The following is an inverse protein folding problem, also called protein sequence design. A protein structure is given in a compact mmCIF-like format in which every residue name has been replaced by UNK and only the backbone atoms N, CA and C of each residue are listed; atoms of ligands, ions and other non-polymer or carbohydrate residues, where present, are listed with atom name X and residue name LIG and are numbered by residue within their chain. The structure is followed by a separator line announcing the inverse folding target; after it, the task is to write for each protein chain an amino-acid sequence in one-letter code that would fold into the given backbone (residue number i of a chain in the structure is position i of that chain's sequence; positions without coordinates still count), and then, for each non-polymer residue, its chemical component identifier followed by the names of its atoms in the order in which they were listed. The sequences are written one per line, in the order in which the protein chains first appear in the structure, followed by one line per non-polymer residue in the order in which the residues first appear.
data_IF_848530889930
#
_entry.id   IF_848530889930
#
_cell.length_a   1.000
_cell.length_b   1.000
_cell.length_c   1.000
_cell.angle_alpha   90.00
_cell.angle_beta   90.00
_cell.angle_gamma   90.00
#
_symmetry.space_group_name_H-M   'P 1'
#
loop_
_entity.id
_entity.type
_entity.pdbx_description
1 polymer ?
#
# COMPACT_ATOMS: atom_id res chain seq x y z
N UNK A 1 -10.03 -20.74 15.76
CA UNK A 1 -9.79 -19.32 15.00
C UNK A 1 -9.61 -19.68 13.76
N UNK A 2 -10.38 -19.76 12.42
CA UNK A 2 -10.33 -20.31 10.93
C UNK A 2 -9.00 -20.61 9.86
N UNK A 3 -9.32 -21.68 9.28
CA UNK A 3 -8.51 -21.82 8.72
C UNK A 3 -7.62 -20.81 7.74
N UNK A 4 -6.56 -20.18 7.39
CA UNK A 4 -5.49 -19.48 6.96
C UNK A 4 -6.03 -19.49 5.46
N UNK A 5 -6.20 -18.65 5.05
CA UNK A 5 -6.47 -18.29 3.79
C UNK A 5 -5.34 -17.38 3.31
N UNK A 6 -4.22 -17.96 2.17
CA UNK A 6 -3.14 -17.07 2.18
C UNK A 6 -3.24 -16.06 0.84
N UNK A 7 -4.08 -16.02 0.40
CA UNK A 7 -4.52 -15.06 -1.06
C UNK A 7 -5.63 -13.95 -0.42
N UNK A 8 -4.77 -12.64 -0.20
CA UNK A 8 -6.28 -11.67 -0.12
C UNK A 8 -7.11 -11.25 -1.48
N UNK A 9 -8.14 -11.05 -1.13
CA UNK A 9 -8.68 -10.57 -2.07
C UNK A 9 -9.62 -9.00 -2.35
N UNK A 10 -9.27 -8.25 -3.41
CA UNK A 10 -9.70 -6.62 -3.82
C UNK A 10 -11.58 -6.94 -3.67
N UNK A 11 -11.86 -5.99 -2.66
CA UNK A 11 -13.48 -5.51 -2.63
C UNK A 11 -13.51 -4.47 -2.68
N UNK A 12 -13.36 -3.79 -4.20
CA UNK A 12 -13.69 -2.61 -4.58
C UNK A 12 -12.56 -2.05 -4.47
N UNK A 13 -11.77 -0.74 -3.53
CA UNK A 13 -11.02 -0.11 -3.15
C UNK A 13 -10.20 -0.15 -1.95
N UNK A 14 -10.77 -1.78 -1.42
CA UNK A 14 -10.03 -2.24 0.14
C UNK A 14 -9.30 -3.84 -0.46
N UNK A 15 -8.63 -3.99 -0.05
CA UNK A 15 -7.95 -5.10 0.29
C UNK A 15 -8.53 -6.03 1.37
N UNK A 16 -8.94 -7.18 1.04
CA UNK A 16 -9.90 -7.84 2.23
C UNK A 16 -9.28 -9.37 2.22
N UNK A 17 -9.01 -9.91 3.58
CA UNK A 17 -8.43 -11.40 3.38
C UNK A 17 -9.61 -11.61 4.60
N UNK A 18 -10.16 -13.10 4.26
CA UNK A 18 -11.20 -13.48 4.75
C UNK A 18 -10.72 -15.00 5.10
N UNK A 19 -10.71 -15.41 6.82
CA UNK A 19 -10.25 -16.56 6.89
C UNK A 19 -11.78 -16.74 7.65
N UNK A 20 -11.68 -18.37 7.00
CA UNK A 20 -13.18 -19.24 6.86
C UNK A 20 -12.97 -20.58 7.56
N UNK A 21 -13.96 -21.50 7.69
CA UNK A 21 -13.65 -22.69 8.63
C UNK A 21 -12.89 -22.79 9.48
N UNK A 22 -13.17 -21.87 10.79
CA UNK A 22 -13.25 -22.13 12.28
C UNK A 22 -13.62 -22.96 12.65
N UNK A 23 -13.80 -22.90 13.95
CA UNK A 23 -14.31 -23.39 14.66
C UNK A 23 -15.87 -23.58 14.75
N UNK A 24 -16.43 -24.69 15.24
CA UNK A 24 -18.34 -24.51 14.87
C UNK A 24 -18.91 -23.77 15.96
N UNK A 25 -19.82 -22.91 15.69
CA UNK A 25 -20.14 -21.78 15.95
C UNK A 25 -21.55 -22.42 16.80
N UNK A 26 -21.55 -21.19 18.13
CA UNK A 26 -22.53 -22.44 19.13
C UNK A 26 -23.98 -21.51 18.81
N UNK A 27 -24.52 -22.98 18.59
CA UNK A 27 -26.58 -22.84 18.35
C UNK A 27 -26.61 -22.56 16.71
N UNK A 28 -25.44 -22.81 16.24
CA UNK A 28 -25.65 -23.07 14.61
C UNK A 28 -24.49 -23.73 13.75
N UNK A 29 -25.31 -24.20 12.66
CA UNK A 29 -23.89 -25.03 11.73
C UNK A 29 -22.75 -24.51 10.93
N UNK A 30 -22.93 -23.37 11.26
CA UNK A 30 -21.84 -22.37 10.79
C UNK A 30 -20.77 -22.31 11.27
N UNK A 31 -19.18 -22.05 10.29
CA UNK A 31 -18.11 -22.35 11.35
C UNK A 31 -17.58 -20.95 11.54
N UNK A 32 -16.69 -20.71 12.12
CA UNK A 32 -16.18 -19.54 12.69
C UNK A 32 -15.45 -18.74 11.53
N UNK A 33 -16.10 -17.22 11.03
CA UNK A 33 -15.29 -16.81 10.15
C UNK A 33 -14.32 -15.46 10.48
N UNK A 34 -13.15 -14.52 10.07
CA UNK A 34 -12.70 -13.72 10.41
C UNK A 34 -12.53 -12.93 9.16
N UNK A 35 -12.73 -11.77 9.37
CA UNK A 35 -12.47 -10.90 8.07
C UNK A 35 -11.07 -9.84 8.39
N UNK A 36 -10.42 -9.61 7.44
CA UNK A 36 -9.28 -8.40 7.75
C UNK A 36 -9.71 -7.31 6.65
N UNK A 37 -10.00 -6.42 7.25
CA UNK A 37 -10.00 -5.44 5.54
C UNK A 37 -8.31 -4.35 6.05
N UNK A 38 -8.07 -4.65 5.13
CA UNK A 38 -6.42 -3.24 4.96
C UNK A 38 -6.73 -2.21 4.60
N UNK A 39 -6.02 -1.55 5.20
CA UNK A 39 -6.38 -0.02 4.59
C UNK A 39 -4.94 0.66 4.83
N UNK A 40 -4.70 1.77 3.37
CA UNK A 40 -3.32 2.07 3.56
C UNK A 40 -3.64 3.47 4.23
N UNK A 41 -2.98 3.43 4.91
CA UNK A 41 -2.46 4.46 6.26
C UNK A 41 -0.92 5.24 5.90
N UNK A 42 -0.45 6.31 5.23
CA UNK A 42 0.97 6.44 5.04
C UNK A 42 1.77 7.35 6.15
N UNK A 43 1.14 7.77 7.38
CA UNK A 43 1.51 8.24 8.55
C UNK A 43 1.52 7.15 9.64
N UNK A 44 1.62 6.04 9.07
CA UNK A 44 1.82 4.85 10.36
C UNK A 44 3.50 4.43 9.93
N UNK A 45 4.18 4.76 10.76
CA UNK A 45 5.70 4.33 10.24
C UNK A 45 6.44 3.13 10.27
N UNK A 46 5.77 2.23 10.90
CA UNK A 46 6.31 1.18 11.01
C UNK A 46 6.02 -0.23 11.39
N UNK A 47 4.32 -0.35 11.77
CA UNK A 47 3.57 -1.38 12.27
C UNK A 47 2.29 -1.12 12.02
N UNK A 48 2.08 -2.23 11.73
CA UNK A 48 0.57 -2.32 10.96
C UNK A 48 -0.24 -2.34 12.24
N UNK A 49 -1.69 -1.43 12.25
CA UNK A 49 -2.17 -1.04 13.80
C UNK A 49 -3.95 -2.16 13.26
N UNK A 50 -3.99 -3.00 14.50
CA UNK A 50 -5.07 -3.42 13.97
C UNK A 50 -6.32 -3.26 15.18
N UNK A 51 -7.56 -2.81 14.81
CA UNK A 51 -8.62 -2.10 15.31
C UNK A 51 -9.72 -3.40 14.86
N UNK A 52 -10.15 -3.74 16.29
CA UNK A 52 -11.41 -4.53 16.20
C UNK A 52 -12.51 -3.61 15.75
N UNK A 53 -13.16 -4.07 14.99
CA UNK A 53 -14.87 -3.02 14.55
C UNK A 53 -15.73 -4.01 15.17
N UNK A 54 -15.96 -5.37 15.43
CA UNK A 54 -16.94 -5.54 16.19
C UNK A 54 -17.33 -7.61 15.94
N UNK A 55 -17.82 -7.90 16.48
CA UNK A 55 -18.50 -9.65 16.54
C UNK A 55 -19.80 -9.92 15.85
N UNK A 56 -19.87 -10.79 15.49
CA UNK A 56 -21.61 -10.56 15.08
C UNK A 56 -21.61 -12.32 15.63
N UNK A 57 -22.68 -12.57 16.96
CA UNK A 57 -23.05 -13.91 17.38
C UNK A 57 -22.04 -15.02 17.38
N UNK A 58 -20.66 -14.29 17.69
CA UNK A 58 -19.49 -15.23 18.52
C UNK A 58 -19.02 -15.91 17.14
N UNK A 59 -19.52 -15.87 16.38
CA UNK A 59 -18.97 -16.79 14.78
C UNK A 59 -18.25 -15.76 13.93
N UNK A 60 -18.78 -14.67 13.74
CA UNK A 60 -17.82 -13.87 12.57
C UNK A 60 -17.07 -12.75 13.30
N UNK A 61 -15.90 -12.23 13.40
CA UNK A 61 -15.34 -11.19 13.84
C UNK A 61 -14.64 -10.64 12.38
N UNK A 62 -14.73 -9.28 12.44
CA UNK A 62 -14.19 -7.87 12.11
C UNK A 62 -13.22 -7.65 12.24
N UNK A 63 -11.93 -7.20 11.45
CA UNK A 63 -10.47 -6.63 11.63
C UNK A 63 -10.42 -5.88 10.60
N UNK A 64 -10.20 -4.26 11.37
CA UNK A 64 -9.42 -3.28 10.23
C UNK A 64 -8.06 -3.09 10.88
N UNK A 65 -7.13 -3.63 9.37
CA UNK A 65 -5.94 -3.18 9.28
C UNK A 65 -5.49 -1.88 8.75
N UNK A 66 -4.33 -0.91 9.32
CA UNK A 66 -3.80 -0.15 9.09
C UNK A 66 -2.52 0.10 8.77
N UNK A 67 -1.97 0.11 7.75
CA UNK A 67 -0.74 -0.39 7.49
C UNK A 67 -0.22 0.48 6.14
N UNK A 68 0.72 0.92 6.06
CA UNK A 68 1.77 1.86 4.63
C UNK A 68 1.81 0.71 3.80
N UNK A 69 1.94 -0.63 4.00
CA UNK A 69 1.58 -1.65 2.22
C UNK A 69 0.92 -2.05 2.35
N UNK A 70 -0.27 -1.49 2.79
CA UNK A 70 -1.72 -1.76 1.40
C UNK A 70 -1.71 -0.74 0.77
N UNK A 71 -0.87 0.90 0.91
CA UNK A 71 -0.90 1.59 -0.42
C UNK A 71 -0.07 1.02 -1.38
N UNK A 72 -1.16 1.18 -2.49
CA UNK A 72 -0.53 1.13 -3.81
C UNK A 72 1.15 1.32 -3.79
N UNK A 73 1.76 0.68 -4.49
CA UNK A 73 3.60 1.38 -4.42
C UNK A 73 2.81 1.98 -5.86
N UNK A 74 2.49 2.88 -5.36
CA UNK A 74 2.74 4.45 -6.67
C UNK A 74 4.45 4.63 -6.65
N UNK A 75 4.59 3.68 -7.79
CA UNK A 75 6.26 4.08 -8.40
C UNK A 75 6.38 5.16 -8.23
N UNK A 76 7.30 5.45 -7.26
CA UNK A 76 7.68 6.50 -6.94
C UNK A 76 8.58 7.35 -8.05
N UNK A 77 7.71 8.50 -8.40
CA UNK A 77 7.30 8.16 -9.99
C UNK A 77 6.44 9.69 -10.12
N UNK A 78 6.71 10.52 -10.08
CA UNK A 78 7.76 11.82 -10.88
C UNK A 78 7.80 12.71 -10.24
N UNK A 79 8.05 13.02 -8.72
CA UNK A 79 8.48 14.68 -8.59
C UNK A 79 10.01 14.35 -8.68
N UNK A 80 10.50 14.87 -10.12
CA UNK A 80 11.56 15.53 -10.81
C UNK A 80 12.93 15.67 -9.49
N UNK A 81 13.46 14.50 -8.78
CA UNK A 81 13.90 15.61 -7.54
C UNK A 81 14.58 16.71 -7.59
N UNK A 82 14.79 17.57 -6.77
CA UNK A 82 15.37 18.93 -7.23
C UNK A 82 16.49 18.83 -8.01
N UNK A 83 17.63 17.90 -7.59
CA UNK A 83 18.88 17.61 -8.15
C UNK A 83 19.03 17.03 -9.53
N UNK A 84 17.93 15.93 -10.24
CA UNK A 84 17.89 16.14 -11.57
C UNK A 84 17.42 17.13 -12.73
N UNK A 85 16.05 18.25 -12.11
CA UNK A 85 16.30 19.36 -12.72
C UNK A 85 17.40 20.03 -12.67
N UNK A 86 18.08 20.46 -11.63
CA UNK A 86 19.02 21.21 -11.20
C UNK A 86 20.52 20.83 -12.28
N UNK A 87 20.56 19.29 -12.49
CA UNK A 87 21.51 18.74 -13.22
C UNK A 87 21.07 18.95 -14.59
N UNK A 88 19.86 18.97 -14.94
CA UNK A 88 19.65 18.78 -16.26
C UNK A 88 19.82 20.25 -16.95
N UNK A 89 19.52 21.23 -16.06
CA UNK A 89 20.18 22.51 -16.76
C UNK A 89 21.28 23.30 -16.66
N UNK A 90 22.07 22.82 -15.84
CA UNK A 90 23.78 23.01 -15.86
C UNK A 90 24.16 22.33 -17.18
N UNK A 91 23.56 21.26 -17.28
CA UNK A 91 24.39 20.21 -18.21
C UNK A 91 23.48 20.85 -19.55
N UNK A 92 22.84 21.52 -20.20
CA UNK A 92 22.49 22.57 -20.75
C UNK A 92 23.15 23.13 -20.88
N UNK A 93 23.54 24.40 -20.00
CA UNK A 93 23.70 25.93 -19.90
C UNK A 93 25.44 25.06 -20.37
N UNK A 94 26.14 24.02 -20.26
CA UNK A 94 27.23 23.65 -20.60
C UNK A 94 27.42 23.12 -21.54
N UNK A 95 26.72 22.71 -22.67
CA UNK A 95 26.59 22.25 -23.59
C UNK A 95 26.64 23.44 -24.76
N UNK A 96 26.12 24.35 -24.26
CA UNK A 96 25.36 25.38 -24.99
C UNK A 96 26.84 26.48 -25.13
N UNK A 97 27.31 26.53 -23.95
CA UNK A 97 28.62 26.77 -23.89
C UNK A 97 29.45 26.60 -24.66
N UNK A 98 30.21 25.42 -24.40
CA UNK A 98 30.70 24.49 -25.47
C UNK A 98 30.52 24.58 -27.02
N UNK A 99 29.30 24.74 -27.09
CA UNK A 99 29.05 24.90 -28.80
C UNK A 99 29.17 26.49 -29.05
N UNK A 100 28.78 27.62 -28.24
CA UNK A 100 29.28 28.99 -28.54
C UNK A 100 30.36 29.32 -28.50
N UNK A 101 31.07 28.95 -27.55
CA UNK A 101 32.90 28.77 -27.39
C UNK A 101 33.53 28.04 -28.67
N UNK A 102 33.05 26.93 -29.32
CA UNK A 102 33.77 26.48 -30.73
C UNK A 102 33.47 27.21 -31.89
N UNK A 103 31.66 27.76 -32.09
CA UNK A 103 31.48 28.28 -33.32
C UNK A 103 32.10 29.78 -32.79
N UNK A 104 32.03 30.74 -31.63
CA UNK A 104 32.63 31.80 -31.31
C UNK A 104 34.34 31.63 -31.32
N UNK A 105 34.60 30.65 -31.56
CA UNK A 105 36.04 31.13 -31.60
C UNK A 105 36.64 30.59 -33.26
N UNK A 106 35.67 30.35 -34.30
CA UNK A 106 35.95 30.22 -35.74
C UNK A 106 35.59 31.45 -36.04
#
# INVERSE_FOLDING_TARGET
IGRYSTAPYFRGRKLVLEYTHGDRCPGSDYYRSSLFSFICDRDIMQQAAISFIGEQYDCFYAFEVRTAHACAATNAQETLSPWTIFGLIFLIMFLVYCFASTFYRR
#
